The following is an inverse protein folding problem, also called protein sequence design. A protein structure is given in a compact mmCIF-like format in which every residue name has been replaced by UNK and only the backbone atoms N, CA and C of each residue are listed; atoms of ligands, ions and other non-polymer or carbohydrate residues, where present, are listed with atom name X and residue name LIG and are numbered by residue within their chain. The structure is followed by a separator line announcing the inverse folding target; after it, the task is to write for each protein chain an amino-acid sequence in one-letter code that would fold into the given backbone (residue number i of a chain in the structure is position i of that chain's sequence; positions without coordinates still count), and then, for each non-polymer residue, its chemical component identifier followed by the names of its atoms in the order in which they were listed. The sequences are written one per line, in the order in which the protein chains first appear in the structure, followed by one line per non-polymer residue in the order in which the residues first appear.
data_IF_203544435588
#
_entry.id   IF_203544435588
#
_cell.length_a   1.000
_cell.length_b   1.000
_cell.length_c   1.000
_cell.angle_alpha   90.00
_cell.angle_beta   90.00
_cell.angle_gamma   90.00
#
_symmetry.space_group_name_H-M   'P 1'
#
loop_
_entity.id
_entity.type
_entity.pdbx_description
1 polymer ?
#
# COMPACT_ATOMS: atom_id res chain seq x y z
N UNK A 1 -38.11 39.46 14.09
CA UNK A 1 -36.86 39.29 14.26
C UNK A 1 -37.39 37.71 14.48
N UNK A 2 -36.15 36.96 13.99
CA UNK A 2 -36.30 35.68 14.33
C UNK A 2 -34.78 35.35 12.93
N UNK A 3 -34.09 34.70 13.69
CA UNK A 3 -32.59 34.74 12.80
C UNK A 3 -31.73 33.94 14.05
N UNK A 4 -31.50 32.82 13.83
CA UNK A 4 -30.18 31.51 14.52
C UNK A 4 -29.09 31.97 14.32
N UNK A 5 -28.02 32.13 14.88
CA UNK A 5 -26.84 31.44 14.21
C UNK A 5 -26.31 29.95 14.07
N UNK A 6 -26.00 30.36 12.55
CA UNK A 6 -26.18 28.59 12.04
C UNK A 6 -23.96 28.73 12.18
N UNK A 7 -23.46 28.17 13.16
CA UNK A 7 -21.88 27.74 13.05
C UNK A 7 -22.13 26.27 12.77
N UNK A 8 -21.86 25.92 11.45
CA UNK A 8 -21.51 24.51 11.60
C UNK A 8 -20.46 23.95 11.60
N UNK A 9 -20.25 23.54 13.32
CA UNK A 9 -19.14 22.52 13.39
C UNK A 9 -18.89 21.71 12.81
N UNK A 10 -17.85 21.79 12.36
CA UNK A 10 -17.80 20.65 11.58
C UNK A 10 -17.38 19.53 12.46
N UNK A 11 -17.74 17.91 11.83
CA UNK A 11 -17.75 17.16 13.30
C UNK A 11 -16.04 16.38 12.86
N UNK A 12 -15.50 16.96 13.36
CA UNK A 12 -13.81 16.26 13.21
C UNK A 12 -14.26 14.51 13.52
N UNK A 13 -14.00 13.86 12.82
CA UNK A 13 -14.56 12.34 12.91
C UNK A 13 -13.87 11.77 14.26
N UNK A 14 -14.09 11.76 15.54
CA UNK A 14 -13.48 11.47 16.47
C UNK A 14 -12.73 9.39 16.66
N UNK A 15 -11.67 10.07 16.49
CA UNK A 15 -10.47 8.74 16.30
C UNK A 15 -10.34 7.68 17.59
N UNK A 16 -11.56 6.69 17.25
CA UNK A 16 -11.81 5.59 18.31
C UNK A 16 -10.08 5.21 18.56
N UNK A 17 -9.98 5.86 19.90
CA UNK A 17 -8.48 5.33 20.42
C UNK A 17 -8.59 3.79 20.31
N UNK A 18 -7.70 2.59 19.22
CA UNK A 18 -7.72 1.42 18.78
C UNK A 18 -6.62 1.09 20.09
N UNK A 19 -6.63 -0.14 21.28
CA UNK A 19 -6.44 0.23 22.92
C UNK A 19 -5.32 0.24 22.84
N UNK A 20 -4.94 1.20 23.72
CA UNK A 20 -3.83 1.36 24.32
C UNK A 20 -3.21 0.10 24.65
N UNK A 21 -2.21 -0.56 24.16
CA UNK A 21 -1.81 -2.06 24.49
C UNK A 21 -0.73 -1.59 25.69
N UNK A 22 -0.12 -1.01 25.86
CA UNK A 22 0.31 -0.16 27.44
C UNK A 22 -0.57 -0.74 28.75
N UNK A 23 -0.48 -1.59 29.55
CA UNK A 23 -0.63 -2.03 30.68
C UNK A 23 1.06 -2.07 31.18
N UNK A 24 2.24 -2.28 30.39
CA UNK A 24 3.46 -2.11 30.82
C UNK A 24 4.32 -0.75 30.56
N UNK A 25 4.61 -0.24 31.20
CA UNK A 25 5.69 1.19 31.20
C UNK A 25 6.92 1.05 30.88
N UNK A 26 7.14 0.12 29.97
CA UNK A 26 8.35 -0.49 29.98
C UNK A 26 8.67 -0.37 28.29
N UNK A 27 7.49 -0.66 27.48
CA UNK A 27 7.67 -1.43 25.83
C UNK A 27 7.46 0.32 25.18
N UNK A 28 8.36 0.52 24.53
CA UNK A 28 8.37 2.19 23.73
C UNK A 28 7.40 1.88 22.66
N UNK A 29 6.88 2.19 22.57
CA UNK A 29 5.50 2.04 21.21
C UNK A 29 5.12 3.83 20.60
N UNK A 30 5.31 3.07 19.28
CA UNK A 30 4.79 4.51 17.81
C UNK A 30 3.84 3.81 17.53
N UNK A 31 2.58 3.95 16.99
CA UNK A 31 1.88 4.11 16.10
C UNK A 31 1.51 5.02 14.88
N UNK A 32 1.29 4.45 14.19
CA UNK A 32 0.97 5.07 12.65
C UNK A 32 -0.57 4.72 12.57
N UNK A 33 -0.92 5.16 11.98
CA UNK A 33 -2.68 4.81 11.58
C UNK A 33 -2.98 5.64 10.26
N UNK A 34 -3.24 4.86 9.10
CA UNK A 34 -3.66 5.67 7.51
C UNK A 34 -4.55 4.92 7.14
N UNK A 35 -5.08 5.16 5.66
CA UNK A 35 -5.59 3.94 5.28
C UNK A 35 -6.32 3.01 5.32
N UNK A 36 -7.26 2.63 6.41
CA UNK A 36 -7.46 1.78 7.15
C UNK A 36 -6.58 0.91 7.95
N UNK A 37 -5.31 1.17 7.64
CA UNK A 37 -3.86 0.20 8.53
C UNK A 37 -3.33 0.64 10.00
N UNK A 38 -3.02 0.29 10.62
CA UNK A 38 -2.78 0.36 11.58
C UNK A 38 -0.57 -0.16 11.63
N UNK A 39 -0.34 0.68 11.59
CA UNK A 39 1.71 0.33 11.76
C UNK A 39 1.92 0.64 13.11
N UNK A 40 2.53 -0.47 14.05
CA UNK A 40 2.58 -0.05 15.18
C UNK A 40 4.15 -0.69 15.05
N UNK A 41 5.39 0.24 15.98
CA UNK A 41 6.97 -0.12 15.91
C UNK A 41 6.77 -0.14 17.27
N UNK A 42 7.27 -1.33 17.62
CA UNK A 42 8.15 -1.85 18.73
C UNK A 42 9.20 -1.86 19.11
N UNK A 43 9.56 -0.92 20.30
CA UNK A 43 11.17 -0.88 20.76
C UNK A 43 11.71 -2.25 21.43
N UNK A 44 12.40 -3.02 20.70
CA UNK A 44 13.01 -4.34 21.08
C UNK A 44 14.50 -3.65 22.12
N UNK A 45 13.73 -4.88 23.12
CA UNK A 45 14.84 -4.79 24.61
C UNK A 45 16.51 -4.81 24.55
N UNK A 46 16.68 -5.33 23.25
CA UNK A 46 18.05 -5.36 22.76
C UNK A 46 18.62 -4.94 21.33
N UNK A 47 18.52 -3.82 21.20
CA UNK A 47 18.22 -3.30 19.77
C UNK A 47 19.64 -3.22 19.05
N UNK A 48 20.66 -3.79 19.66
CA UNK A 48 22.36 -4.06 19.47
C UNK A 48 22.27 -5.11 18.64
N UNK A 49 21.49 -6.42 19.69
CA UNK A 49 21.69 -7.79 18.84
C UNK A 49 20.30 -8.04 17.57
N UNK A 50 19.71 -7.08 17.29
CA UNK A 50 18.83 -6.98 16.15
C UNK A 50 20.01 -7.85 14.74
N UNK A 51 19.36 -8.62 14.29
CA UNK A 51 20.37 -8.63 12.39
C UNK A 51 19.87 -7.73 11.90
N UNK A 52 20.98 -7.17 11.35
CA UNK A 52 20.59 -5.78 10.42
C UNK A 52 21.09 -6.48 9.13
N UNK A 53 19.86 -6.45 8.22
CA UNK A 53 20.26 -7.02 6.52
C UNK A 53 20.75 -5.95 5.95
N UNK A 54 22.35 -5.94 5.53
CA UNK A 54 22.97 -5.20 5.04
C UNK A 54 22.97 -5.02 2.93
N UNK A 55 22.52 -6.36 2.55
CA UNK A 55 22.32 -6.21 0.93
C UNK A 55 20.60 -6.21 0.79
N UNK A 56 20.22 -5.29 0.13
CA UNK A 56 19.05 -5.32 -0.61
C UNK A 56 18.38 -6.91 -1.28
N UNK A 57 17.80 -7.55 -1.25
CA UNK A 57 17.12 -8.75 -2.00
C UNK A 57 16.08 -8.13 -1.83
N UNK A 58 15.25 -8.36 -3.43
CA UNK A 58 13.76 -8.16 -3.79
C UNK A 58 13.42 -9.46 -3.77
N UNK A 59 13.37 -10.42 -3.16
CA UNK A 59 12.73 -11.93 -3.12
C UNK A 59 13.08 -12.30 -1.54
N UNK A 60 13.15 -10.95 -0.43
CA UNK A 60 13.30 -11.62 1.03
C UNK A 60 11.64 -11.02 0.85
N UNK A 61 11.10 -11.83 2.63
CA UNK A 61 9.98 -10.89 3.04
C UNK A 61 9.91 -9.91 3.19
N UNK A 62 9.17 -8.80 2.95
CA UNK A 62 8.28 -7.45 2.75
C UNK A 62 7.54 -6.63 2.72
N UNK A 63 7.52 -5.47 3.45
CA UNK A 63 5.88 -5.36 2.98
C UNK A 63 5.56 -4.10 1.72
N UNK A 64 4.50 -3.91 1.32
CA UNK A 64 4.95 -3.27 -0.15
C UNK A 64 3.56 -2.49 -0.21
N UNK A 65 4.06 -0.95 -0.51
CA UNK A 65 3.11 0.41 -0.66
C UNK A 65 2.77 0.86 -2.26
N UNK A 66 1.84 1.20 -2.75
CA UNK A 66 1.38 1.07 -3.79
C UNK A 66 2.14 2.74 -4.17
N UNK A 67 2.23 3.21 -5.06
CA UNK A 67 2.27 4.72 -5.28
C UNK A 67 2.10 5.30 -6.80
N UNK A 68 1.60 6.53 -6.79
CA UNK A 68 1.58 6.89 -8.09
C UNK A 68 2.40 7.46 -8.78
N UNK A 69 3.60 7.47 -8.54
CA UNK A 69 5.12 7.69 -9.14
C UNK A 69 6.81 7.54 -8.59
N UNK A 70 6.59 6.40 -9.08
CA UNK A 70 8.10 5.76 -9.21
C UNK A 70 9.10 6.51 -9.33
N UNK A 71 9.06 7.84 -10.01
CA UNK A 71 10.10 9.11 -10.32
C UNK A 71 10.36 9.49 -8.76
N UNK A 72 9.32 10.13 -8.46
CA UNK A 72 8.89 11.11 -7.37
C UNK A 72 9.81 10.13 -6.11
N UNK A 73 9.18 8.83 -5.95
CA UNK A 73 9.87 8.05 -4.77
C UNK A 73 11.18 7.77 -4.87
N UNK A 74 11.62 7.38 -5.55
CA UNK A 74 12.94 7.26 -6.43
C UNK A 74 13.86 8.29 -6.35
N UNK A 75 13.43 9.67 -6.78
CA UNK A 75 14.11 10.96 -6.34
C UNK A 75 14.46 11.35 -4.82
N UNK A 76 13.40 10.90 -4.13
CA UNK A 76 13.06 11.54 -2.60
C UNK A 76 13.87 10.06 -1.91
N UNK A 77 14.25 8.75 -1.99
CA UNK A 77 14.78 7.86 -1.58
C UNK A 77 16.72 8.42 -1.78
N UNK A 78 17.06 9.11 -2.99
CA UNK A 78 18.50 9.35 -3.75
C UNK A 78 18.44 10.84 -2.74
N UNK A 79 17.56 11.73 -2.30
CA UNK A 79 17.56 13.03 -2.04
C UNK A 79 18.02 12.36 -0.41
N UNK A 80 17.05 11.94 0.07
CA UNK A 80 17.65 11.13 1.74
C UNK A 80 19.05 10.43 1.75
N UNK A 81 19.44 9.57 0.72
CA UNK A 81 20.83 8.81 0.63
C UNK A 81 20.23 7.45 0.93
N UNK A 82 19.35 7.22 0.59
CA UNK A 82 18.59 5.72 1.03
C UNK A 82 19.02 4.83 -0.38
N UNK A 83 19.74 3.60 0.10
CA UNK A 83 20.20 3.05 -1.12
C UNK A 83 19.08 2.06 -1.19
N UNK A 84 19.10 1.97 -2.45
CA UNK A 84 17.47 1.30 -2.89
C UNK A 84 17.70 0.74 -4.77
N UNK A 85 16.85 -0.64 -4.95
CA UNK A 85 16.96 -0.96 -5.82
C UNK A 85 16.10 -1.22 -7.08
N UNK A 86 15.88 -0.90 -8.25
CA UNK A 86 14.95 -0.61 -8.98
C UNK A 86 14.57 -2.15 -9.84
N UNK A 87 13.73 -2.68 -9.61
CA UNK A 87 13.18 -3.70 -10.76
C UNK A 87 11.89 -3.57 -11.58
N UNK A 88 12.25 -4.26 -12.88
CA UNK A 88 10.50 -4.45 -13.49
C UNK A 88 10.28 -5.91 -13.70
N UNK A 89 9.20 -6.27 -13.25
CA UNK A 89 8.51 -7.78 -13.30
C UNK A 89 7.69 -7.70 -14.58
N UNK A 90 7.19 -9.08 -15.34
CA UNK A 90 6.37 -8.61 -16.04
C UNK A 90 5.25 -10.34 -15.81
N UNK A 91 4.08 -9.48 -15.35
CA UNK A 91 3.56 -10.27 -14.49
C UNK A 91 1.97 -10.18 -16.00
N UNK A 92 1.77 -11.66 -16.16
CA UNK A 92 0.41 -11.35 -17.53
C UNK A 92 0.54 -10.54 -18.60
N UNK A 93 1.77 -10.67 -19.09
CA UNK A 93 1.86 -8.84 -20.07
C UNK A 93 2.10 -8.01 -19.41
N UNK A 94 1.71 -7.71 -18.33
CA UNK A 94 1.59 -6.36 -17.36
C UNK A 94 3.07 -6.00 -17.05
N UNK A 95 3.40 -4.76 -17.35
CA UNK A 95 4.62 -4.58 -16.70
C UNK A 95 4.33 -4.26 -15.44
N UNK A 96 5.21 -4.12 -14.14
CA UNK A 96 5.04 -3.40 -13.19
C UNK A 96 6.29 -2.79 -12.60
N UNK A 97 6.89 -2.13 -12.13
CA UNK A 97 8.10 -1.37 -11.52
C UNK A 97 7.62 -1.12 -10.39
N UNK A 98 9.27 -1.75 -9.69
CA UNK A 98 9.19 -2.20 -8.03
C UNK A 98 10.27 -1.36 -7.44
N UNK A 99 10.35 -0.87 -6.31
CA UNK A 99 11.56 -0.20 -5.80
C UNK A 99 11.74 -0.94 -4.61
N UNK A 100 12.87 -1.27 -4.08
CA UNK A 100 13.32 -1.90 -2.91
C UNK A 100 14.53 -1.09 -1.56
N UNK A 101 13.77 -0.89 -0.89
CA UNK A 101 14.81 -0.63 -0.03
C UNK A 101 14.46 -1.28 1.49
N UNK A 102 15.48 -0.85 2.77
CA UNK A 102 15.62 -1.03 4.03
C UNK A 102 14.95 0.15 4.96
N UNK A 103 14.23 -0.45 5.84
CA UNK A 103 13.99 0.91 6.85
C UNK A 103 15.66 1.27 7.57
N UNK A 104 15.60 1.98 8.67
CA UNK A 104 16.80 1.97 9.27
C UNK A 104 17.06 0.68 10.32
N UNK A 105 16.53 -0.22 10.72
CA UNK A 105 16.30 -1.30 11.50
C UNK A 105 17.18 -2.62 10.16
N UNK A 106 16.82 -2.40 9.17
CA UNK A 106 16.94 -3.72 7.90
C UNK A 106 15.63 -4.58 7.42
N UNK A 107 14.41 -3.97 7.70
CA UNK A 107 13.15 -4.42 7.18
C UNK A 107 12.83 -4.07 5.65
N UNK A 108 12.21 -4.96 4.86
CA UNK A 108 12.45 -4.42 3.53
C UNK A 108 10.95 -3.79 2.86
N UNK A 109 11.20 -2.96 2.66
CA UNK A 109 10.05 -1.99 1.89
C UNK A 109 10.05 -2.33 0.50
N UNK A 110 9.21 -2.59 0.08
CA UNK A 110 8.98 -2.64 -1.71
C UNK A 110 7.78 -1.19 -1.81
N UNK A 111 7.70 -0.29 -3.34
CA UNK A 111 7.09 0.41 -3.33
C UNK A 111 6.84 0.06 -5.61
N UNK A 112 5.39 -0.04 -5.32
CA UNK A 112 4.97 -0.56 -6.99
C UNK A 112 3.61 0.51 -7.37
N UNK A 113 3.81 0.39 -8.73
CA UNK A 113 2.81 1.24 -9.24
C UNK A 113 1.78 0.15 -10.06
N UNK A 114 1.32 -0.54 -8.95
CA UNK A 114 0.49 -2.13 -9.08
C UNK A 114 -0.71 -1.73 -9.83
N UNK A 115 -0.91 -0.31 -10.27
CA UNK A 115 -2.54 0.43 -10.72
C UNK A 115 -3.25 -0.74 -12.18
N UNK A 116 -2.40 -1.34 -12.71
CA UNK A 116 -3.08 -2.29 -13.75
C UNK A 116 -3.14 -3.64 -13.53
N UNK A 117 -2.85 -4.30 -12.44
CA UNK A 117 -2.99 -5.88 -12.00
C UNK A 117 -3.56 -6.50 -10.99
N UNK A 118 -4.36 -7.61 -11.95
CA UNK A 118 -5.78 -7.96 -11.99
C UNK A 118 -5.53 -8.24 -10.00
N UNK A 119 -5.79 -7.90 -8.78
CA UNK A 119 -6.08 -7.95 -7.85
C UNK A 119 -7.23 -8.92 -7.74
N UNK A 120 -7.40 -10.40 -6.96
CA UNK A 120 -7.90 -11.62 -7.03
C UNK A 120 -8.44 -11.76 -5.57
N UNK A 121 -9.23 -11.13 -4.99
CA UNK A 121 -9.04 -11.58 -3.93
C UNK A 121 -9.39 -13.10 -3.49
N UNK A 122 -7.94 -13.30 -2.27
CA UNK A 122 -7.50 -14.54 -1.91
C UNK A 122 -9.22 -14.92 -0.81
N UNK A 123 -10.61 -15.45 -1.76
CA UNK A 123 -11.55 -16.02 -0.74
C UNK A 123 -12.36 -15.37 -0.08
N UNK A 124 -13.57 -14.39 -0.54
CA UNK A 124 -14.64 -13.86 0.74
C UNK A 124 -14.91 -12.76 0.74
N UNK A 125 -13.88 -11.66 0.69
CA UNK A 125 -13.76 -10.49 0.81
C UNK A 125 -13.63 -9.93 -0.03
N UNK A 126 -14.82 -8.43 -0.63
CA UNK A 126 -14.58 -7.84 -1.71
C UNK A 126 -13.17 -6.61 -1.36
N UNK A 127 -12.13 -7.27 -1.61
CA UNK A 127 -10.98 -6.14 -1.38
C UNK A 127 -11.41 -5.07 -2.49
N UNK A 128 -11.91 -3.81 -2.07
CA UNK A 128 -12.03 -2.80 -3.18
C UNK A 128 -10.83 -2.25 -3.63
N UNK A 129 -10.45 -2.63 -4.95
CA UNK A 129 -9.12 -2.35 -5.19
C UNK A 129 -9.38 -0.92 -5.50
N UNK A 130 -8.21 -0.50 -5.55
CA UNK A 130 -7.69 0.84 -5.64
C UNK A 130 -8.00 1.63 -6.87
N UNK A 131 -8.36 0.63 -7.73
CA UNK A 131 -8.77 0.72 -9.27
C UNK A 131 -10.27 0.56 -9.21
N UNK A 132 -11.38 1.49 -9.03
CA UNK A 132 -12.55 1.96 -9.09
C UNK A 132 -12.58 1.83 -10.58
N UNK A 133 -11.58 2.68 -11.15
CA UNK A 133 -12.12 2.88 -12.95
C UNK A 133 -11.48 2.17 -13.91
N UNK A 134 -11.10 0.92 -13.23
CA UNK A 134 -10.30 -0.60 -14.59
C UNK A 134 -11.51 -1.14 -14.18
N UNK A 135 -12.72 -1.73 -13.44
CA UNK A 135 -14.12 -2.69 -13.87
C UNK A 135 -14.93 -2.27 -15.11
N UNK A 136 -15.02 -1.03 -15.44
CA UNK A 136 -15.76 -0.61 -16.41
C UNK A 136 -14.72 -0.81 -17.88
N UNK A 137 -14.12 -0.59 -18.14
CA UNK A 137 -13.02 -0.94 -18.58
C UNK A 137 -12.59 -2.61 -19.39
N UNK A 138 -12.60 -2.90 -18.31
CA UNK A 138 -12.69 -4.59 -18.20
C UNK A 138 -13.89 -5.71 -18.92
N UNK A 139 -14.73 -4.98 -18.83
CA UNK A 139 -16.16 -5.27 -18.71
C UNK A 139 -16.43 -5.03 -20.38
N UNK A 140 -16.12 -3.96 -21.24
CA UNK A 140 -15.86 -3.63 -22.24
C UNK A 140 -14.88 -4.08 -23.19
N UNK A 141 -13.97 -4.80 -22.86
CA UNK A 141 -12.62 -5.65 -23.98
C UNK A 141 -13.36 -6.86 -24.07
N UNK A 142 -14.76 -7.87 -23.72
CA UNK A 142 -14.56 -8.67 -23.07
C UNK A 142 -16.12 -9.07 -24.37
N UNK A 143 -16.35 -8.18 -25.14
CA UNK A 143 -17.86 -8.25 -25.83
C UNK A 143 -18.05 -8.47 -27.36
N UNK A 144 -16.73 -8.70 -27.91
CA UNK A 144 -17.38 -8.39 -29.14
C UNK A 144 -16.47 -10.00 -29.45
N UNK A 145 -16.61 -10.92 -29.17
CA UNK A 145 -16.38 -12.63 -29.64
C UNK A 145 -17.69 -13.73 -29.71
N UNK A 146 -18.84 -13.03 -28.91
CA UNK A 146 -20.07 -13.86 -29.16
C UNK A 146 -21.60 -13.49 -30.23
N UNK A 147 -20.77 -12.41 -30.87
CA UNK A 147 -21.91 -11.89 -32.18
C UNK A 147 -21.71 -12.17 -33.78
N UNK A 148 -20.33 -13.48 -33.75
CA UNK A 148 -20.31 -13.56 -34.72
C UNK A 148 -20.37 -15.06 -35.13
N UNK A 149 -21.03 -16.05 -34.42
CA UNK A 149 -21.22 -17.80 -34.60
C UNK A 149 -22.89 -17.96 -34.44
N UNK A 150 -23.68 -16.86 -34.79
CA UNK A 150 -24.84 -16.88 -35.08
C UNK A 150 -25.71 -16.39 -36.91
N UNK A 151 -24.43 -15.80 -37.65
CA UNK A 151 -24.72 -15.88 -39.04
C UNK A 151 -24.40 -17.50 -40.05
N UNK A 152 -23.59 -18.12 -39.31
CA UNK A 152 -23.21 -19.35 -40.22
C UNK A 152 -23.48 -20.56 -39.96
N UNK A 153 -25.04 -20.87 -39.83
CA UNK A 153 -25.97 -21.72 -39.48
C UNK A 153 -27.13 -22.23 -40.08
#
# INVERSE_FOLDING_TARGET
EHGKPTSSQVLEPHLTPCANLSRNPLISTRMLFGFGIGIHLLQSENPEKMQKKVKINPKDNHISFQCESMAAVEKKLKDMGIQHVRALVEEGGIQVEQLFFHDPDGFMIEICDCDNLPVIPLAGEIAQSCSYLNLERMQQQMQPMVQQHERAI
#
